data_IF_694969664341
#
_entry.id   IF_694969664341
#
_cell.length_a   1.000
_cell.length_b   1.000
_cell.length_c   1.000
_cell.angle_alpha   90.00
_cell.angle_beta   90.00
_cell.angle_gamma   90.00
#
_symmetry.space_group_name_H-M   'P 1'
#
loop_
_entity.id
_entity.type
_entity.pdbx_description
1 polymer ?
#
# COMPACT_ATOMS: atom_id res chain seq x y z
N UNK A 1 -6.31 -5.66 7.88
CA UNK A 1 -7.68 -5.21 7.16
C UNK A 1 -8.44 -5.94 6.91
N UNK A 2 -9.02 -6.10 5.74
CA UNK A 2 -10.16 -7.05 5.30
C UNK A 2 -9.62 -8.26 4.56
N UNK A 3 -8.31 -8.33 4.06
CA UNK A 3 -7.01 -9.41 3.50
C UNK A 3 -7.25 -10.36 3.57
N UNK A 4 -7.16 -11.75 2.83
CA UNK A 4 -7.08 -12.99 3.48
C UNK A 4 -6.48 -13.34 4.75
N UNK A 5 -7.26 -14.01 5.34
CA UNK A 5 -7.32 -14.53 6.86
C UNK A 5 -5.95 -15.90 7.00
N UNK A 6 -5.87 -16.23 5.33
CA UNK A 6 -4.69 -17.70 5.09
C UNK A 6 -3.96 -17.14 3.73
N UNK A 7 -2.57 -17.88 3.98
CA UNK A 7 -1.78 -17.69 2.14
C UNK A 7 -2.90 -18.15 1.55
N UNK A 8 -2.98 -17.52 0.04
CA UNK A 8 -3.84 -17.57 -0.87
C UNK A 8 -5.40 -17.67 -0.71
N UNK A 9 -5.78 -17.66 0.29
CA UNK A 9 -7.33 -17.91 0.64
C UNK A 9 -7.90 -17.09 0.44
N UNK A 10 -9.37 -16.55 0.78
CA UNK A 10 -10.29 -15.40 0.25
C UNK A 10 -9.98 -14.64 1.29
N UNK A 11 -10.23 -13.34 0.62
CA UNK A 11 -10.52 -12.32 1.77
C UNK A 11 -11.94 -11.82 2.59
N UNK A 12 -11.68 -11.51 3.79
CA UNK A 12 -13.13 -11.42 4.40
C UNK A 12 -13.93 -9.82 4.40
N UNK A 13 -15.08 -10.34 4.94
CA UNK A 13 -16.06 -9.07 4.99
C UNK A 13 -15.70 -8.22 6.23
N UNK A 14 -15.21 -9.08 7.02
CA UNK A 14 -14.85 -8.69 9.01
C UNK A 14 -13.70 -8.07 8.90
N UNK A 15 -13.55 -6.76 9.19
CA UNK A 15 -12.13 -6.16 9.24
C UNK A 15 -11.38 -6.73 10.51
N UNK A 16 -9.91 -6.92 10.26
CA UNK A 16 -9.34 -7.45 11.19
C UNK A 16 -8.06 -6.75 11.78
N UNK A 17 -8.15 -7.14 12.81
CA UNK A 17 -6.26 -6.29 13.35
C UNK A 17 -5.03 -7.57 13.70
N UNK A 18 -4.06 -7.23 13.66
CA UNK A 18 -2.91 -8.24 14.55
C UNK A 18 -2.02 -7.31 15.24
N UNK A 19 -0.91 -7.78 16.19
CA UNK A 19 -0.11 -7.04 16.93
C UNK A 19 1.53 -7.79 16.55
N UNK A 20 1.85 -6.79 15.79
CA UNK A 20 3.50 -7.45 15.24
C UNK A 20 4.10 -6.62 16.14
N UNK A 21 5.48 -7.39 16.21
CA UNK A 21 6.79 -6.40 16.61
C UNK A 21 7.74 -6.00 16.02
N UNK A 22 8.58 -4.85 16.10
CA UNK A 22 9.61 -4.57 15.48
C UNK A 22 10.41 -5.59 14.59
N UNK A 23 10.77 -5.48 13.36
CA UNK A 23 11.52 -6.83 13.15
C UNK A 23 13.23 -5.84 12.43
N UNK A 24 14.43 -6.54 12.98
CA UNK A 24 15.29 -5.91 12.49
C UNK A 24 15.54 -5.37 10.74
N UNK A 25 15.98 -4.42 10.41
CA UNK A 25 15.45 -3.59 8.92
C UNK A 25 16.54 -4.02 8.31
N UNK A 26 17.61 -4.35 8.73
CA UNK A 26 19.28 -4.89 8.15
C UNK A 26 18.61 -6.38 7.29
N UNK A 27 18.42 -7.29 8.52
CA UNK A 27 18.09 -8.81 8.31
C UNK A 27 17.08 -8.82 7.78
N UNK A 28 16.02 -8.17 7.59
CA UNK A 28 14.81 -7.38 6.78
C UNK A 28 15.60 -7.68 5.17
N UNK A 29 15.95 -5.90 5.15
CA UNK A 29 16.92 -6.71 3.89
C UNK A 29 17.59 -7.48 2.80
N UNK A 30 18.66 -7.76 3.98
CA UNK A 30 19.28 -8.70 3.69
C UNK A 30 18.15 -10.17 2.96
N UNK A 31 17.27 -10.31 3.53
CA UNK A 31 16.39 -11.81 3.51
C UNK A 31 15.63 -11.47 2.15
N UNK A 32 15.15 -10.45 1.78
CA UNK A 32 14.79 -9.84 0.89
C UNK A 32 15.74 -9.46 -0.93
N UNK A 33 16.47 -8.90 -0.48
CA UNK A 33 17.38 -8.87 -1.42
C UNK A 33 17.42 -7.47 -2.29
N UNK A 34 16.45 -7.23 -2.47
CA UNK A 34 15.84 -6.03 -3.26
C UNK A 34 14.79 -4.23 -2.62
N UNK A 35 15.08 -4.67 -1.10
CA UNK A 35 14.71 -3.35 -0.70
C UNK A 35 15.97 -2.11 -0.16
N UNK A 36 15.00 -0.89 -0.30
CA UNK A 36 15.87 0.42 0.18
C UNK A 36 15.71 0.09 1.43
N UNK A 37 16.86 -0.16 1.87
CA UNK A 37 16.66 0.40 3.44
C UNK A 37 16.28 1.19 4.42
N UNK A 38 16.29 2.40 3.97
CA UNK A 38 15.63 3.39 4.48
C UNK A 38 14.39 3.64 4.20
N UNK A 39 13.60 3.42 3.48
CA UNK A 39 12.76 3.33 2.68
C UNK A 39 11.24 1.93 3.19
N UNK A 40 11.52 1.18 3.85
CA UNK A 40 11.09 0.07 4.19
C UNK A 40 11.33 0.01 5.98
N UNK A 41 9.82 -0.27 6.48
CA UNK A 41 10.31 -1.42 7.71
C UNK A 41 9.75 -2.60 7.80
N UNK A 42 10.26 -3.29 8.80
CA UNK A 42 9.96 -4.65 8.64
C UNK A 42 8.96 -4.99 10.22
N UNK A 43 7.97 -6.00 10.16
CA UNK A 43 7.75 -6.42 11.69
C UNK A 43 6.74 -8.24 11.56
N UNK A 44 7.30 -8.96 12.14
CA UNK A 44 7.28 -9.95 12.41
C UNK A 44 5.98 -10.73 13.86
N UNK A 45 4.78 -11.13 13.16
CA UNK A 45 4.16 -11.54 13.69
C UNK A 45 3.83 -12.90 14.86
N UNK A 46 3.38 -12.88 15.83
CA UNK A 46 3.40 -14.57 16.43
C UNK A 46 2.29 -15.17 15.79
N UNK A 47 2.99 -15.82 14.74
CA UNK A 47 1.98 -16.73 13.69
C UNK A 47 0.54 -15.84 13.02
N UNK A 48 0.63 -14.82 13.75
CA UNK A 48 -0.23 -13.62 12.57
C UNK A 48 0.66 -12.43 11.24
N UNK A 49 0.31 -11.85 10.35
CA UNK A 49 0.58 -11.15 9.43
C UNK A 49 -0.62 -10.61 8.76
N UNK A 50 -0.04 -9.16 8.07
CA UNK A 50 -1.01 -9.14 7.18
C UNK A 50 -0.97 -9.86 5.77
N UNK A 51 -2.13 -9.87 5.02
CA UNK A 51 -1.89 -10.74 3.76
C UNK A 51 -2.49 -10.31 2.59
N UNK A 52 -2.77 -11.62 1.43
CA UNK A 52 -3.21 -10.52 0.50
C UNK A 52 -4.77 -10.19 0.64
N UNK A 53 -4.89 -8.61 0.21
CA UNK A 53 -6.04 -7.78 -0.23
C UNK A 53 -5.42 -6.62 1.46
N UNK A 54 -4.59 -6.47 1.79
CA UNK A 54 -4.18 -5.89 2.88
C UNK A 54 -3.23 -4.70 2.97
N UNK A 55 -2.86 -4.95 1.40
CA UNK A 55 -1.76 -4.12 0.84
C UNK A 55 -2.42 -2.21 0.55
N UNK A 56 -1.86 -1.92 1.53
CA UNK A 56 -1.84 -0.32 1.18
C UNK A 56 -2.56 0.22 2.88
N UNK A 57 -2.92 -0.98 3.74
CA UNK A 57 -3.56 -0.58 4.84
C UNK A 57 -2.31 -0.10 5.97
N UNK A 58 -2.59 0.66 6.61
CA UNK A 58 -2.15 1.07 8.08
C UNK A 58 -1.36 -0.09 8.47
N UNK A 59 -0.20 0.50 9.40
CA UNK A 59 0.41 0.00 10.31
C UNK A 59 1.03 1.27 11.53
N UNK A 60 0.50 0.76 12.44
CA UNK A 60 0.08 1.94 13.71
C UNK A 60 0.87 1.31 14.99
N UNK A 61 1.67 2.56 15.04
CA UNK A 61 1.47 2.53 16.58
C UNK A 61 0.85 2.77 17.48
N UNK A 62 0.63 1.54 18.79
CA UNK A 62 -0.53 2.49 19.29
C UNK A 62 0.69 3.25 20.83
N UNK A 63 0.09 4.63 21.05
CA UNK A 63 0.64 5.02 22.11
C UNK A 63 0.22 5.08 23.25
N UNK A 64 0.52 5.05 24.55
CA UNK A 64 -0.23 5.62 25.84
C UNK A 64 -0.21 7.40 26.00
N UNK A 65 0.52 7.73 25.54
CA UNK A 65 0.48 9.33 25.36
C UNK A 65 0.46 10.35 24.61
N UNK A 66 0.61 9.89 22.92
CA UNK A 66 0.18 10.98 22.14
C UNK A 66 -0.49 10.59 20.98
N UNK A 67 -1.51 9.73 20.97
CA UNK A 67 -2.33 9.42 20.40
C UNK A 67 -1.75 7.97 19.24
N UNK A 68 -2.73 7.23 18.45
CA UNK A 68 -2.27 6.00 17.14
C UNK A 68 -1.65 6.65 16.62
N UNK A 69 -0.15 6.20 16.32
CA UNK A 69 0.41 6.98 14.91
C UNK A 69 1.17 6.17 13.73
N UNK A 70 0.31 6.34 12.64
CA UNK A 70 1.03 5.54 11.21
C UNK A 70 2.25 5.51 11.66
N UNK A 71 2.96 4.50 11.38
CA UNK A 71 4.37 4.42 11.06
C UNK A 71 4.62 3.22 9.94
N UNK A 72 3.49 2.70 9.29
CA UNK A 72 4.09 2.13 7.78
C UNK A 72 3.00 1.92 7.03
N UNK A 73 2.94 1.35 5.90
CA UNK A 73 1.72 1.03 4.84
C UNK A 73 2.35 -0.58 4.36
N UNK A 74 1.35 -1.11 4.54
CA UNK A 74 1.57 -3.08 3.78
C UNK A 74 1.97 -2.73 2.83
N UNK A 75 2.80 -3.76 1.98
CA UNK A 75 3.69 -3.33 1.23
C UNK A 75 3.80 -5.06 1.01
N UNK A 76 4.44 -5.80 0.90
CA UNK A 76 4.99 -7.04 0.83
C UNK A 76 5.49 -8.07 1.59
N UNK A 77 5.35 -9.55 1.39
CA UNK A 77 5.67 -10.18 2.05
C UNK A 77 6.20 -11.57 1.30
N UNK A 78 6.66 -12.26 1.86
CA UNK A 78 7.28 -14.03 1.29
C UNK A 78 5.93 -15.01 2.04
N UNK A 79 5.25 -14.55 1.45
CA UNK A 79 3.79 -15.44 1.87
C UNK A 79 3.36 -14.70 3.23
N UNK A 80 2.07 -15.22 4.01
CA UNK A 80 1.69 -14.78 5.15
C UNK A 80 1.76 -15.51 6.35
N UNK A 81 2.55 -14.79 7.04
CA UNK A 81 2.21 -15.38 8.88
C UNK A 81 3.57 -16.70 8.65
N UNK A 82 4.62 -16.71 7.85
CA UNK A 82 5.96 -17.82 7.72
C UNK A 82 6.30 -17.66 9.02
N UNK A 83 6.93 -18.80 9.78
CA UNK A 83 8.10 -18.75 10.87
C UNK A 83 9.32 -17.82 9.98
N UNK A 84 10.09 -17.04 11.00
CA UNK A 84 10.89 -16.40 10.67
C UNK A 84 10.56 -15.18 9.42
N UNK A 85 9.86 -14.79 9.00
CA UNK A 85 8.97 -14.27 7.67
C UNK A 85 8.62 -12.93 8.13
N UNK A 86 9.45 -11.94 8.08
CA UNK A 86 8.85 -10.81 8.24
C UNK A 86 8.12 -9.92 7.02
N UNK A 87 6.80 -9.09 7.52
CA UNK A 87 6.15 -8.60 6.55
C UNK A 87 7.02 -7.19 6.09
N UNK A 88 6.69 -6.97 5.22
CA UNK A 88 7.42 -5.42 4.63
C UNK A 88 6.55 -4.29 4.45
N UNK A 89 6.87 -2.98 5.57
CA UNK A 89 6.13 -2.03 5.40
C UNK A 89 6.42 -0.65 4.43
N UNK A 90 6.39 -0.02 3.82
CA UNK A 90 6.43 1.44 3.76
C UNK A 90 7.27 2.19 4.87
N UNK A 91 8.17 3.20 4.99
CA UNK A 91 8.27 3.65 6.07
C UNK A 91 8.05 4.96 6.14
N UNK A 92 6.79 5.31 6.55
CA UNK A 92 6.31 6.80 6.75
C UNK A 92 6.54 7.89 7.23
N UNK A 93 7.88 7.34 8.09
CA UNK A 93 8.30 8.41 8.81
C UNK A 93 9.39 8.64 7.64
N UNK A 94 10.26 8.43 6.61
CA UNK A 94 10.87 8.63 5.96
C UNK A 94 10.12 8.88 5.01
N UNK A 95 8.84 9.18 4.51
CA UNK A 95 8.13 9.91 3.90
C UNK A 95 7.66 11.19 4.19
N UNK A 96 7.77 11.48 5.06
CA UNK A 96 7.09 12.50 5.85
C UNK A 96 7.58 13.71 5.54
N UNK A 97 8.29 13.86 5.02
CA UNK A 97 8.88 14.96 4.37
C UNK A 97 8.31 15.41 3.04
N UNK A 98 7.78 14.59 2.29
CA UNK A 98 7.53 13.74 0.61
C UNK A 98 6.08 14.33 1.01
N UNK A 99 5.53 13.72 1.89
CA UNK A 99 4.09 13.91 1.57
C UNK A 99 3.59 15.47 2.46
N UNK A 100 4.27 16.00 2.86
CA UNK A 100 4.01 17.47 3.52
C UNK A 100 4.64 17.93 2.06
N UNK A 101 5.31 18.12 1.35
CA UNK A 101 5.57 19.31 0.35
C UNK A 101 4.00 18.48 -0.99
N UNK A 102 3.58 16.97 -0.67
CA UNK A 102 2.94 17.36 -1.53
C UNK A 102 1.59 17.72 -1.48
N UNK A 103 1.10 17.72 0.04
CA UNK A 103 -0.14 18.27 0.66
C UNK A 103 0.28 19.79 0.60
N UNK A 104 1.39 20.57 0.84
CA UNK A 104 1.29 22.15 0.29
C UNK A 104 1.27 22.61 -1.24
N UNK A 105 1.51 21.79 -2.24
CA UNK A 105 1.61 21.73 -3.19
C UNK A 105 -0.14 21.68 -3.95
N UNK A 106 -0.83 20.95 -2.83
CA UNK A 106 -2.32 20.93 -3.36
C UNK A 106 -2.78 21.67 -2.51
N UNK A 107 -2.54 21.89 -1.49
CA UNK A 107 -3.14 23.11 -0.50
C UNK A 107 -2.25 23.79 0.26
N UNK A 108 -1.62 25.53 -0.31
CA UNK A 108 -0.36 26.38 0.63
C UNK A 108 -1.18 26.37 1.86
N UNK A 109 -2.16 26.45 2.45
CA UNK A 109 -2.56 26.96 3.44
C UNK A 109 -2.94 25.71 4.54
N UNK A 110 -2.83 24.17 4.31
CA UNK A 110 -2.31 23.74 4.81
C UNK A 110 -1.33 23.55 6.39
N UNK A 111 -1.95 22.77 7.42
CA UNK A 111 -1.01 22.92 8.38
C UNK A 111 0.12 22.18 8.68
N UNK A 112 0.50 21.59 7.48
CA UNK A 112 2.01 21.17 6.96
C UNK A 112 2.61 22.49 6.44
N UNK A 113 2.20 23.31 5.81
CA UNK A 113 2.94 24.21 5.35
C UNK A 113 4.03 25.12 5.97
N UNK A 114 4.88 25.58 5.66
CA UNK A 114 5.67 26.46 6.75
C UNK A 114 7.24 26.08 7.46
N UNK A 115 6.95 24.80 7.39
CA UNK A 115 8.33 23.93 8.07
C UNK A 115 9.55 23.70 7.55
N UNK A 116 9.27 23.90 5.46
CA UNK A 116 10.29 23.75 5.36
C UNK A 116 10.52 24.21 3.71
N UNK A 117 11.14 24.55 3.65
CA UNK A 117 11.97 25.61 1.79
C UNK A 117 11.58 24.58 1.05
N UNK A 118 10.36 25.05 0.13
CA UNK A 118 10.03 24.70 -0.93
C UNK A 118 11.07 24.01 -1.96
N UNK A 119 12.40 25.60 -2.18
CA UNK A 119 13.51 25.17 -3.02
C UNK A 119 14.24 23.99 -2.52
N UNK A 120 13.84 22.90 -1.57
CA UNK A 120 15.03 21.82 -1.31
C UNK A 120 14.03 20.72 -2.23
N UNK A 121 13.15 20.89 -2.44
CA UNK A 121 12.32 19.29 -2.90
C UNK A 121 12.36 19.57 -4.41
N UNK A 122 13.27 19.12 -5.59
CA UNK A 122 13.73 19.01 -6.91
C UNK A 122 13.39 17.18 -6.53
N UNK A 123 11.87 17.54 -6.73
CA UNK A 123 11.01 16.22 -7.61
C UNK A 123 10.80 16.39 -8.65
N UNK A 124 11.62 15.43 -9.48
CA UNK A 124 10.72 15.21 -10.81
C UNK A 124 9.76 14.50 -10.70
N UNK A 125 8.74 14.93 -11.67
CA UNK A 125 7.51 13.79 -11.07
C UNK A 125 7.59 12.70 -11.89
N UNK A 126 7.30 12.08 -11.37
CA UNK A 126 7.57 10.66 -12.71
C UNK A 126 6.59 11.00 -13.64
N UNK A 127 6.47 10.05 -14.95
CA UNK A 127 6.02 10.72 -15.81
C UNK A 127 4.50 9.98 -15.83
N UNK A 128 3.55 10.66 -15.72
CA UNK A 128 1.89 10.06 -14.89
C UNK A 128 2.25 8.47 -16.14
N UNK A 129 1.34 7.80 -15.45
CA UNK A 129 0.97 6.38 -16.51
C UNK A 129 0.57 6.69 -17.44
N UNK A 130 0.69 6.16 -18.59
CA UNK A 130 -0.18 6.73 -19.73
C UNK A 130 -1.29 5.74 -19.35
N UNK A 131 -2.67 6.00 -18.98
CA UNK A 131 -3.50 5.36 -19.28
C UNK A 131 -3.91 4.44 -20.68
N UNK A 132 -3.23 3.36 -21.23
CA UNK A 132 -3.81 2.69 -22.09
C UNK A 132 -4.94 2.03 -21.77
N UNK A 133 -6.26 2.46 -23.02
CA UNK A 133 -7.53 2.03 -22.67
C UNK A 133 -7.48 0.80 -23.32
N UNK A 134 -7.82 0.19 -22.58
CA UNK A 134 -8.00 -1.69 -23.33
C UNK A 134 -8.80 -1.05 -24.48
N UNK A 135 -7.71 -2.13 -25.85
CA UNK A 135 -8.52 -2.47 -27.03
C UNK A 135 -10.30 -2.46 -27.23
N UNK A 136 -10.78 -2.96 -25.76
CA UNK A 136 -12.59 -3.38 -26.06
C UNK A 136 -13.26 -1.77 -25.95
N UNK A 137 -12.72 -1.13 -25.59
CA UNK A 137 -13.11 0.03 -24.85
C UNK A 137 -13.09 1.03 -26.83
N UNK A 138 -12.38 0.87 -27.58
CA UNK A 138 -11.95 1.40 -28.55
C UNK A 138 -12.65 0.75 -29.60
N UNK A 139 -13.00 -0.46 -29.65
CA UNK A 139 -13.92 -1.40 -30.72
C UNK A 139 -15.40 -0.61 -30.82
N UNK A 140 -16.07 -0.26 -31.63
CA UNK A 140 -17.23 0.01 -32.16
C UNK A 140 -17.85 -1.56 -32.29
N UNK A 141 -19.40 -1.72 -31.54
CA UNK A 141 -19.68 -2.99 -31.45
C UNK A 141 -19.88 -3.36 -33.24
N UNK A 142 -19.72 -4.23 -34.05
CA UNK A 142 -20.07 -4.94 -35.12
C UNK A 142 -21.61 -5.36 -34.66
N UNK A 143 -22.95 -4.24 -35.67
CA UNK A 143 -24.20 -5.20 -35.63
C UNK A 143 -23.89 -6.41 -35.90
N UNK A 144 -24.90 -7.40 -34.97
CA UNK A 144 -24.99 -8.84 -35.12
C UNK A 144 -24.25 -9.44 -34.60
N UNK A 145 -24.02 -9.98 -32.90
CA UNK A 145 -23.92 -11.29 -32.47
C UNK A 145 -24.67 -10.99 -31.17
N UNK A 146 -26.06 -12.10 -31.20
CA UNK A 146 -26.52 -12.81 -30.51
C UNK A 146 -25.91 -13.73 -30.36
N UNK A 147 -25.05 -14.43 -29.04
CA UNK A 147 -24.99 -15.55 -28.35
C UNK A 147 -24.60 -15.89 -27.34
N UNK A 148 -25.17 -15.81 -26.19
CA UNK A 148 -24.57 -16.94 -24.57
C UNK A 148 -23.56 -17.15 -24.70
N UNK A 149 -23.31 -16.55 -23.43
CA UNK A 149 -22.64 -17.48 -22.56
C UNK A 149 -21.63 -17.17 -21.10
N UNK A 150 -21.76 -17.31 -19.88
CA UNK A 150 -20.97 -16.96 -18.82
C UNK A 150 -19.74 -17.69 -18.92
N UNK A 151 -18.79 -16.90 -19.28
CA UNK A 151 -17.17 -16.70 -18.68
C UNK A 151 -16.50 -15.60 -17.76
N UNK A 152 -16.39 -15.87 -16.71
CA UNK A 152 -15.25 -15.18 -15.66
C UNK A 152 -14.27 -15.18 -16.14
N UNK A 153 -13.66 -14.34 -16.69
CA UNK A 153 -12.21 -14.13 -17.53
C UNK A 153 -11.52 -13.68 -16.02
N UNK A 154 -10.37 -14.97 -15.39
CA UNK A 154 -9.33 -14.65 -14.65
C UNK A 154 -8.39 -13.83 -15.57
N UNK A 155 -8.20 -12.31 -15.25
CA UNK A 155 -6.67 -11.67 -15.29
C UNK A 155 -5.50 -11.83 -14.58
N UNK A 156 -4.65 -13.13 -15.51
CA UNK A 156 -3.54 -13.06 -15.42
C UNK A 156 -2.51 -11.63 -15.20
N UNK A 157 -2.04 -11.72 -13.58
CA UNK A 157 -1.47 -11.02 -13.33
C UNK A 157 0.44 -10.58 -13.73
N UNK A 158 0.60 -9.76 -15.19
CA UNK A 158 1.85 -9.74 -15.23
C UNK A 158 2.35 -8.66 -14.93
N UNK A 159 3.44 -8.77 -14.12
CA UNK A 159 4.59 -7.34 -13.54
C UNK A 159 4.02 -6.30 -13.75
N UNK A 160 3.53 -5.43 -14.05
CA UNK A 160 3.80 -4.01 -14.00
C UNK A 160 2.78 -3.46 -12.62
N UNK A 161 4.16 -3.04 -11.42
CA UNK A 161 3.07 -1.65 -10.28
C UNK A 161 2.79 -0.49 -11.19
N UNK A 162 1.38 -0.65 -11.68
CA UNK A 162 0.82 1.41 -11.17
C UNK A 162 1.24 1.94 -9.86
N UNK A 163 1.36 3.41 -10.45
CA UNK A 163 1.01 4.18 -8.94
C UNK A 163 -0.48 4.00 -8.86
N UNK A 164 -0.75 3.45 -7.53
CA UNK A 164 -1.89 3.32 -6.72
C UNK A 164 -1.96 4.94 -6.22
N UNK A 165 -2.88 5.68 -6.80
CA UNK A 165 -3.89 6.45 -5.90
C UNK A 165 -3.43 6.15 -4.46
N UNK A 166 -2.69 7.13 -3.68
CA UNK A 166 -3.19 6.82 -2.24
C UNK A 166 -4.27 7.36 -2.22
N UNK A 167 -4.99 6.49 -1.66
CA UNK A 167 -6.23 6.20 -1.36
C UNK A 167 -6.05 6.61 0.42
N UNK A 168 -6.42 7.98 0.53
CA UNK A 168 -6.45 8.01 2.10
C UNK A 168 -7.56 7.38 2.12
N UNK A 169 -7.33 6.14 3.01
CA UNK A 169 -8.27 5.31 3.30
C UNK A 169 -9.02 5.82 4.86
N UNK A 170 -10.24 6.33 4.02
CA UNK A 170 -11.30 6.61 5.29
C UNK A 170 -10.91 6.33 6.46
N UNK A 171 -10.61 6.92 7.59
CA UNK A 171 -10.83 6.48 9.02
C UNK A 171 -12.40 7.10 8.91
N UNK A 172 -13.16 6.16 8.73
CA UNK A 172 -14.65 6.49 9.52
C UNK A 172 -14.56 6.78 10.86
N UNK A 173 -14.27 7.88 11.29
CA UNK A 173 -14.95 8.49 12.52
C UNK A 173 -16.17 8.31 12.20
N UNK A 174 -17.21 8.06 12.48
CA UNK A 174 -18.12 7.85 13.05
C UNK A 174 -18.43 8.85 14.46
N UNK A 175 -18.81 9.95 13.88
CA UNK A 175 -19.27 10.58 15.28
C UNK A 175 -20.71 10.17 15.51
#
# INVERSE_FOLDING_TARGET
>A
GWGAINEEGNTTNVLRETTLQAYDTETCVRQYGDLAYDAVLCALGSYTDSCQGDSGGPLIYKSNKDGDVQIGIVSKGAGCARPDVPGVYANVGNAYNMIGAQLCEWNATSSFCGMYPLSTLKFSPAPAPTIELPDYLTRTPAPNAMSSGNRAHYLRWVNSFPPMLVVIGMVAVLF
#
